data_IF_592196740252
#
_entry.id   IF_592196740252
#
_cell.length_a   1.000
_cell.length_b   1.000
_cell.length_c   1.000
_cell.angle_alpha   90.00
_cell.angle_beta   90.00
_cell.angle_gamma   90.00
#
_symmetry.space_group_name_H-M   'P 1'
#
loop_
_entity.id
_entity.type
_entity.pdbx_description
1 polymer ?
#
# COMPACT_ATOMS: atom_id res chain seq x y z
N UNK A 1 -5.54 17.01 -11.57
CA UNK A 1 -5.95 16.83 -10.49
C UNK A 1 -4.99 15.26 -10.08
N UNK A 2 -4.02 14.33 -9.26
CA UNK A 2 -3.71 13.30 -9.09
C UNK A 2 -4.19 12.63 -8.50
N UNK A 3 -4.54 10.88 -8.70
CA UNK A 3 -5.31 10.25 -8.25
C UNK A 3 -3.88 9.35 -6.99
N UNK A 4 -2.92 9.75 -7.37
CA UNK A 4 -1.67 8.60 -6.72
C UNK A 4 -1.75 8.93 -5.19
N UNK A 5 -1.71 7.62 -4.45
CA UNK A 5 -1.50 8.35 -3.13
C UNK A 5 -0.05 8.33 -2.52
N UNK A 6 -0.03 9.32 -1.58
CA UNK A 6 1.61 9.25 -0.89
C UNK A 6 1.44 9.67 0.72
N UNK A 7 2.13 9.21 1.19
CA UNK A 7 2.43 9.38 2.99
C UNK A 7 3.52 10.31 3.30
N UNK A 8 3.39 10.64 4.72
CA UNK A 8 4.52 11.69 5.07
C UNK A 8 6.41 10.53 5.05
N UNK A 9 6.03 9.19 5.02
CA UNK A 9 7.06 8.82 5.01
C UNK A 9 8.46 9.18 3.97
N UNK A 10 7.60 9.71 2.88
CA UNK A 10 8.02 9.53 1.47
C UNK A 10 8.46 10.56 1.07
N UNK A 11 8.38 11.82 2.00
CA UNK A 11 9.09 13.02 2.26
C UNK A 11 10.59 13.44 2.14
N UNK A 12 10.89 12.21 2.97
CA UNK A 12 12.21 12.60 2.89
C UNK A 12 13.38 11.76 2.15
N UNK A 13 12.70 10.58 1.65
CA UNK A 13 13.40 10.47 0.12
C UNK A 13 13.64 11.36 -0.93
N UNK A 14 12.46 11.80 -0.83
CA UNK A 14 11.83 12.98 -2.64
C UNK A 14 12.46 14.40 -2.09
N UNK A 15 12.83 14.73 -0.74
CA UNK A 15 13.57 16.10 -0.60
C UNK A 15 15.11 15.47 -0.69
N UNK A 16 15.22 14.49 -0.74
CA UNK A 16 17.00 14.09 -0.96
C UNK A 16 17.31 14.27 -2.47
N UNK A 17 16.03 13.41 -3.45
CA UNK A 17 16.05 12.82 -4.68
C UNK A 17 16.44 14.34 -5.40
N UNK A 18 15.04 15.39 -4.86
CA UNK A 18 14.64 16.81 -5.69
C UNK A 18 16.19 17.81 -5.31
N UNK A 19 16.87 17.65 -4.37
CA UNK A 19 18.30 18.23 -4.25
C UNK A 19 19.05 17.84 -4.77
N UNK A 20 18.88 16.73 -5.59
CA UNK A 20 20.46 16.47 -6.25
C UNK A 20 21.07 15.88 -5.63
N UNK A 21 20.90 15.38 -4.06
CA UNK A 21 21.75 14.63 -3.18
C UNK A 21 22.03 13.38 -3.62
N UNK A 22 22.54 13.37 -4.86
CA UNK A 22 22.54 11.75 -5.07
C UNK A 22 24.40 11.45 -5.35
N UNK A 23 24.85 10.76 -4.74
CA UNK A 23 25.90 9.71 -4.88
C UNK A 23 26.89 10.38 -5.80
N UNK A 24 28.47 10.21 -5.92
CA UNK A 24 28.85 10.77 -7.46
C UNK A 24 28.47 9.85 -8.36
N UNK A 25 27.86 11.12 -9.57
CA UNK A 25 27.17 10.66 -10.86
C UNK A 25 25.98 10.08 -10.92
N UNK A 26 24.58 10.19 -9.54
CA UNK A 26 23.97 10.16 -9.57
C UNK A 26 23.76 8.48 -9.63
N UNK A 27 24.71 7.45 -9.44
CA UNK A 27 24.30 6.36 -8.58
C UNK A 27 23.93 5.86 -7.07
N UNK A 28 24.56 6.91 -6.61
CA UNK A 28 24.48 6.45 -5.45
C UNK A 28 23.89 7.37 -3.90
N UNK A 29 22.84 6.78 -3.95
CA UNK A 29 21.59 7.75 -2.88
C UNK A 29 22.34 7.99 -1.29
N UNK A 30 22.44 9.68 -0.99
CA UNK A 30 22.32 9.82 0.14
C UNK A 30 21.57 9.32 1.13
N UNK A 31 21.00 8.40 1.30
CA UNK A 31 20.18 8.08 1.90
C UNK A 31 20.85 6.76 2.67
N UNK A 32 20.57 6.98 4.15
CA UNK A 32 21.09 5.83 5.26
C UNK A 32 21.15 4.50 4.65
N UNK A 33 22.58 4.00 4.91
CA UNK A 33 22.07 2.72 4.08
C UNK A 33 22.56 1.51 5.26
N UNK A 34 22.93 1.96 6.14
CA UNK A 34 22.71 0.87 7.58
C UNK A 34 21.53 1.25 8.40
N UNK A 35 20.15 1.20 7.63
CA UNK A 35 19.29 1.14 8.08
C UNK A 35 17.94 1.33 6.81
N UNK A 36 16.99 0.86 7.50
CA UNK A 36 15.73 0.55 6.87
C UNK A 36 15.44 2.39 6.58
N UNK A 37 14.83 2.51 5.47
CA UNK A 37 14.42 3.73 4.80
C UNK A 37 12.59 3.09 4.74
N UNK A 38 11.66 3.71 5.09
CA UNK A 38 10.23 2.92 4.88
C UNK A 38 9.64 3.76 3.85
N UNK A 39 10.23 5.36 3.20
CA UNK A 39 9.42 5.77 2.42
C UNK A 39 10.23 5.65 1.14
N UNK A 40 9.34 5.95 -0.34
CA UNK A 40 10.40 5.97 -1.04
C UNK A 40 9.73 7.74 -1.93
N UNK A 41 11.00 7.88 -3.20
CA UNK A 41 10.57 8.57 -3.22
C UNK A 41 9.52 9.23 -4.59
N UNK A 42 9.04 10.64 -4.10
CA UNK A 42 7.77 11.17 -4.84
C UNK A 42 8.05 11.90 -6.16
N UNK A 43 9.32 12.28 -6.57
CA UNK A 43 10.26 13.06 -7.48
C UNK A 43 9.46 12.68 -9.06
N UNK A 44 9.45 11.39 -9.38
CA UNK A 44 8.55 11.02 -10.53
C UNK A 44 7.03 11.25 -10.35
N UNK A 45 6.45 11.06 -9.43
CA UNK A 45 4.90 11.63 -9.35
C UNK A 45 4.53 13.25 -9.61
N UNK A 46 5.23 14.14 -9.13
CA UNK A 46 5.80 15.65 -9.64
C UNK A 46 5.52 15.50 -10.85
N UNK A 47 6.65 14.28 -11.97
CA UNK A 47 7.22 14.69 -13.20
C UNK A 47 6.16 14.10 -14.23
N UNK A 48 5.32 13.42 -13.88
CA UNK A 48 4.50 11.95 -14.24
C UNK A 48 3.58 11.69 -13.54
N UNK A 49 2.37 11.07 -14.40
CA UNK A 49 1.47 10.22 -13.48
C UNK A 49 1.51 8.65 -13.47
N UNK A 50 2.88 9.05 -12.67
CA UNK A 50 3.45 7.61 -12.26
C UNK A 50 2.58 6.93 -10.58
N UNK A 51 2.63 5.95 -10.69
CA UNK A 51 2.23 5.17 -9.37
C UNK A 51 3.42 4.86 -8.61
N UNK A 52 3.69 5.11 -7.25
CA UNK A 52 4.71 4.94 -6.87
C UNK A 52 4.42 3.45 -5.56
N UNK A 53 2.90 3.63 -5.22
CA UNK A 53 2.98 2.67 -4.22
C UNK A 53 2.26 1.94 -4.62
N UNK A 54 3.09 0.65 -5.16
CA UNK A 54 3.08 -0.74 -5.60
C UNK A 54 3.21 -2.00 -4.82
N UNK A 55 2.90 -3.36 -5.29
CA UNK A 55 2.90 -4.10 -4.26
C UNK A 55 4.23 -4.33 -3.45
N UNK A 56 5.11 -4.15 -4.62
CA UNK A 56 6.71 -3.97 -4.04
C UNK A 56 6.86 -3.32 -2.86
N UNK A 57 5.87 -1.65 -2.62
CA UNK A 57 6.46 -0.96 -1.81
C UNK A 57 4.41 -0.18 -1.44
N UNK A 58 4.08 -1.17 -0.87
CA UNK A 58 2.69 -0.71 -0.17
C UNK A 58 2.32 0.14 1.13
N UNK A 59 1.45 1.16 1.08
CA UNK A 59 1.60 1.64 2.12
C UNK A 59 0.97 1.19 3.24
N UNK A 60 1.83 0.90 4.56
CA UNK A 60 1.08 0.63 5.85
C UNK A 60 0.72 0.96 7.11
N UNK A 61 -0.55 0.44 7.49
CA UNK A 61 -1.45 1.18 8.03
C UNK A 61 -1.05 0.66 9.37
N UNK A 62 -0.41 1.71 9.89
CA UNK A 62 -0.42 0.73 11.28
C UNK A 62 -1.06 1.41 13.05
N UNK A 63 -1.67 0.61 13.89
CA UNK A 63 -2.18 0.92 15.12
C UNK A 63 -1.82 0.17 16.04
N UNK A 64 -1.13 1.03 17.21
CA UNK A 64 -0.21 0.26 18.54
C UNK A 64 0.40 -0.68 17.97
N UNK A 65 1.70 -0.43 17.43
CA UNK A 65 2.99 -1.53 16.55
C UNK A 65 2.32 -2.92 15.87
N UNK A 66 1.10 -2.53 15.50
CA UNK A 66 0.09 -3.78 15.07
C UNK A 66 -0.33 -3.38 12.77
N UNK A 67 0.24 -4.01 11.91
CA UNK A 67 -0.43 -3.76 10.85
C UNK A 67 -1.73 -4.13 11.16
N UNK A 68 -2.66 -2.97 10.25
CA UNK A 68 -4.11 -3.28 10.48
C UNK A 68 -4.28 -3.68 9.01
N UNK A 69 -3.80 -2.68 7.42
CA UNK A 69 -3.96 -2.71 6.93
C UNK A 69 -3.09 -2.52 5.80
N UNK A 70 -3.21 -2.94 4.36
CA UNK A 70 -2.18 -2.41 3.68
C UNK A 70 -3.44 -2.08 2.30
N UNK A 71 -2.50 -0.80 1.47
CA UNK A 71 -2.87 -0.22 0.67
C UNK A 71 -1.75 0.20 -0.75
N UNK A 72 -2.52 -0.65 -2.01
CA UNK A 72 -1.30 -0.03 -3.13
C UNK A 72 -1.96 -0.14 -4.48
N UNK A 73 -1.30 -0.23 -5.28
CA UNK A 73 -2.06 0.44 -6.80
C UNK A 73 -1.48 -0.60 -7.69
N UNK A 74 -2.76 -1.04 -8.64
CA UNK A 74 -1.87 -2.13 -9.47
C UNK A 74 -3.01 -1.52 -10.90
N UNK A 75 -2.05 -2.08 -11.91
CA UNK A 75 -2.79 -2.04 -12.91
C UNK A 75 -4.46 -2.61 -13.06
N UNK A 76 -4.84 -2.06 -13.89
CA UNK A 76 -6.56 -2.44 -13.93
C UNK A 76 -6.57 -3.52 -14.86
N UNK A 77 -5.66 -3.91 -15.76
CA UNK A 77 -5.02 -4.75 -17.05
C UNK A 77 -5.04 -6.22 -16.18
N UNK A 78 -4.46 -5.92 -14.93
CA UNK A 78 -4.25 -7.22 -14.03
C UNK A 78 -5.81 -7.72 -13.45
N UNK A 79 -6.17 -6.52 -12.91
CA UNK A 79 -7.57 -6.62 -12.50
C UNK A 79 -8.80 -7.50 -13.70
N UNK A 80 -8.54 -7.45 -14.83
CA UNK A 80 -9.52 -7.46 -16.01
C UNK A 80 -9.07 -8.51 -16.49
N UNK A 81 -7.72 -9.04 -16.27
CA UNK A 81 -6.91 -11.03 -16.26
C UNK A 81 -7.58 -11.61 -15.54
N UNK A 82 -7.71 -11.00 -14.11
CA UNK A 82 -8.59 -12.06 -13.57
C UNK A 82 -9.75 -12.27 -13.46
N UNK A 83 -10.45 -10.58 -13.63
CA UNK A 83 -12.41 -10.64 -13.72
C UNK A 83 -12.57 -10.22 -15.15
N UNK A 84 -12.38 -10.95 -16.51
CA UNK A 84 -12.78 -10.40 -17.63
C UNK A 84 -14.41 -10.18 -17.87
N UNK A 85 -15.01 -10.45 -16.90
CA UNK A 85 -16.69 -10.34 -16.81
C UNK A 85 -16.99 -9.20 -16.02
N UNK A 86 -16.50 -8.22 -15.53
CA UNK A 86 -16.64 -7.23 -14.35
C UNK A 86 -16.18 -5.93 -15.68
N UNK A 87 -17.32 -5.19 -15.71
CA UNK A 87 -17.41 -4.24 -16.23
C UNK A 87 -18.13 -3.00 -15.08
N UNK A 88 -16.91 -2.91 -14.59
CA UNK A 88 -17.29 -1.53 -13.53
C UNK A 88 -16.79 -0.41 -14.37
N UNK A 89 -17.40 0.44 -13.86
CA UNK A 89 -16.78 2.11 -14.10
C UNK A 89 -15.61 2.19 -14.16
N UNK A 90 -14.89 1.51 -12.59
CA UNK A 90 -13.68 1.96 -11.99
C UNK A 90 -12.31 1.32 -12.86
N UNK A 91 -12.89 0.12 -13.99
CA UNK A 91 -12.37 -0.34 -14.66
C UNK A 91 -11.78 0.08 -16.19
N UNK A 92 -12.18 1.97 -15.84
CA UNK A 92 -11.81 2.24 -17.06
C UNK A 92 -10.39 3.54 -16.85
N UNK A 93 -10.28 3.20 -15.92
CA UNK A 93 -8.82 3.84 -15.22
C UNK A 93 -7.96 3.16 -15.05
N UNK A 94 -6.64 3.58 -15.51
CA UNK A 94 -5.62 2.60 -15.70
C UNK A 94 -4.91 2.19 -14.53
N UNK A 95 -5.19 2.70 -13.56
CA UNK A 95 -4.45 1.84 -12.44
C UNK A 95 -5.84 2.04 -11.30
N UNK A 96 -5.77 0.69 -10.13
CA UNK A 96 -6.82 0.75 -9.58
C UNK A 96 -6.12 1.07 -8.31
N UNK A 97 -6.69 1.69 -7.34
CA UNK A 97 -5.93 1.67 -5.59
C UNK A 97 -6.63 0.87 -4.75
N UNK A 98 -6.35 -0.61 -4.64
CA UNK A 98 -6.88 -1.10 -3.42
C UNK A 98 -6.46 -1.25 -2.13
N UNK A 99 -7.10 -1.00 -0.98
CA UNK A 99 -6.57 -1.29 0.59
C UNK A 99 -7.49 -2.58 1.21
N UNK A 100 -6.74 -3.11 1.89
CA UNK A 100 -7.46 -4.33 2.19
C UNK A 100 -6.71 -4.60 3.99
N UNK A 101 -8.07 -4.84 4.76
CA UNK A 101 -8.20 -4.66 6.56
C UNK A 101 -8.30 -6.53 6.37
N UNK A 102 -7.70 -6.90 7.66
CA UNK A 102 -7.29 -7.78 8.54
C UNK A 102 -8.16 -7.98 9.82
N UNK A 103 -9.38 -8.49 10.31
CA UNK A 103 -9.07 -8.23 11.33
C UNK A 103 -8.56 -9.57 12.06
N UNK A 104 -7.59 -8.64 12.99
CA UNK A 104 -6.62 -9.78 14.08
C UNK A 104 -7.57 -9.77 15.10
N UNK A 105 -8.05 -11.19 15.67
CA UNK A 105 -8.63 -12.12 16.19
C UNK A 105 -9.05 -11.59 17.83
N UNK A 106 -8.13 -10.36 17.92
CA UNK A 106 -8.72 -10.65 19.65
C UNK A 106 -9.14 -8.14 19.25
N UNK A 107 -10.25 -7.93 18.46
CA UNK A 107 -10.24 -6.68 18.27
C UNK A 107 -11.79 -6.89 18.69
N UNK A 108 -12.04 -6.89 20.22
CA UNK A 108 -13.04 -6.45 21.18
C UNK A 108 -13.94 -5.32 20.50
N UNK A 109 -13.50 -4.46 19.71
CA UNK A 109 -14.22 -3.01 19.28
C UNK A 109 -15.62 -3.42 18.50
N UNK A 110 -17.07 -3.17 19.08
CA UNK A 110 -17.94 -3.07 18.96
C UNK A 110 -18.19 -2.46 17.38
N UNK A 111 -17.55 -2.23 17.06
CA UNK A 111 -17.62 -1.60 15.32
C UNK A 111 -17.89 -2.81 14.35
N UNK A 112 -17.14 -3.88 14.79
CA UNK A 112 -17.01 -4.75 13.70
C UNK A 112 -17.46 -6.20 13.86
N UNK A 113 -18.69 -6.50 12.46
CA UNK A 113 -19.54 -7.41 12.46
C UNK A 113 -18.96 -8.54 13.04
N UNK A 114 -19.23 -9.43 13.57
CA UNK A 114 -18.73 -10.84 14.17
C UNK A 114 -18.14 -11.61 13.00
N UNK A 115 -19.08 -11.97 12.23
CA UNK A 115 -19.02 -12.48 10.64
C UNK A 115 -18.33 -11.88 9.94
N UNK A 116 -17.75 -10.92 9.58
CA UNK A 116 -16.43 -10.04 8.97
C UNK A 116 -14.55 -10.21 9.13
N UNK A 117 -14.50 -10.91 8.67
CA UNK A 117 -13.35 -11.28 8.48
C UNK A 117 -11.85 -10.36 8.02
N UNK A 118 -12.69 -10.58 6.57
CA UNK A 118 -11.27 -9.56 6.11
C UNK A 118 -12.37 -8.45 5.09
N UNK A 119 -11.64 -6.78 4.93
CA UNK A 119 -12.64 -6.24 4.05
C UNK A 119 -11.28 -5.92 2.72
N UNK A 120 -11.96 -5.49 1.49
CA UNK A 120 -10.92 -4.81 0.41
C UNK A 120 -11.77 -3.84 -0.05
N UNK A 121 -11.84 -2.82 -0.07
CA UNK A 121 -12.25 -1.51 -0.21
C UNK A 121 -11.31 -1.54 -1.89
N UNK A 122 -12.11 -0.67 -2.80
CA UNK A 122 -11.64 0.09 -4.07
C UNK A 122 -11.67 1.68 -3.97
N UNK A 123 -10.43 2.37 -3.26
CA UNK A 123 -10.49 3.41 -3.20
C UNK A 123 -10.58 4.83 -4.50
N UNK A 124 -10.34 4.04 -5.38
CA UNK A 124 -10.62 4.56 -7.06
C UNK A 124 -12.03 5.30 -7.19
N UNK A 125 -12.97 4.04 -6.42
CA UNK A 125 -14.61 4.73 -6.78
C UNK A 125 -15.04 5.19 -5.26
N UNK A 126 -14.54 4.12 -4.10
CA UNK A 126 -15.30 4.18 -2.69
C UNK A 126 -14.48 5.21 -1.76
N UNK A 127 -13.55 6.11 -1.81
CA UNK A 127 -13.12 7.00 -1.07
C UNK A 127 -14.03 7.05 0.23
N UNK A 128 -14.55 6.87 0.54
CA UNK A 128 -14.92 6.92 2.30
C UNK A 128 -15.27 5.18 2.59
N UNK A 129 -14.57 4.09 1.65
CA UNK A 129 -14.33 2.64 2.37
C UNK A 129 -15.81 2.50 2.72
N UNK A 130 -17.10 2.75 2.10
CA UNK A 130 -18.25 2.26 2.70
C UNK A 130 -18.64 0.90 2.11
N UNK A 131 -17.88 0.41 1.04
CA UNK A 131 -18.59 -1.27 0.22
C UNK A 131 -17.39 -1.99 0.66
N UNK A 132 -17.60 -3.13 1.00
CA UNK A 132 -16.62 -4.09 1.42
C UNK A 132 -16.68 -4.93 -0.13
N UNK A 133 -15.39 -5.00 -0.89
CA UNK A 133 -15.28 -6.05 -2.05
C UNK A 133 -14.67 -6.81 -2.20
N UNK A 134 -14.42 -7.49 -0.81
CA UNK A 134 -14.15 -9.37 -0.60
C UNK A 134 -14.94 -9.87 -1.63
N UNK A 135 -16.29 -9.98 -1.36
CA UNK A 135 -17.01 -11.03 -2.39
C UNK A 135 -16.87 -11.13 -3.65
N UNK A 136 -16.40 -9.76 -4.06
CA UNK A 136 -16.33 -9.38 -5.51
C UNK A 136 -15.48 -9.72 -6.41
N UNK A 137 -13.93 -9.80 -5.64
CA UNK A 137 -12.40 -9.76 -5.77
C UNK A 137 -12.31 -10.75 -5.11
N UNK A 138 -12.31 -11.89 -5.09
CA UNK A 138 -12.08 -12.80 -3.83
C UNK A 138 -10.21 -12.89 -3.93
N UNK A 139 -9.83 -13.11 -5.09
CA UNK A 139 -7.99 -13.37 -5.64
C UNK A 139 -8.00 -12.40 -5.15
N UNK A 140 -8.43 -11.42 -5.48
CA UNK A 140 -7.07 -9.75 -4.99
C UNK A 140 -7.56 -9.72 -3.51
N UNK A 141 -8.38 -9.72 -3.13
CA UNK A 141 -8.69 -10.30 -1.68
C UNK A 141 -7.42 -11.27 -1.00
N UNK A 142 -7.33 -11.99 -1.44
CA UNK A 142 -6.15 -13.09 -1.15
C UNK A 142 -4.82 -12.96 -1.42
N UNK A 143 -4.70 -11.92 -2.39
CA UNK A 143 -3.02 -11.58 -2.83
C UNK A 143 -2.87 -10.78 -1.65
N UNK A 144 -3.47 -9.33 -1.51
CA UNK A 144 -3.74 -8.61 -0.39
C UNK A 144 -2.86 -9.07 1.12
N UNK A 145 -3.76 -10.05 1.12
CA UNK A 145 -3.75 -10.74 2.39
C UNK A 145 -2.35 -11.45 2.75
N UNK A 146 -1.80 -12.36 1.23
CA UNK A 146 -0.47 -12.67 1.36
C UNK A 146 0.63 -11.98 1.51
N UNK A 147 0.50 -10.47 0.94
CA UNK A 147 1.19 -10.08 1.08
C UNK A 147 1.09 -8.93 2.46
N UNK A 148 0.19 -8.64 3.22
CA UNK A 148 -0.02 -8.43 4.46
C UNK A 148 1.33 -9.30 5.31
N UNK A 149 0.94 -10.50 5.06
CA UNK A 149 1.74 -11.63 6.10
C UNK A 149 3.03 -11.31 5.58
N UNK A 150 3.61 -11.72 4.44
CA UNK A 150 4.72 -11.59 3.87
C UNK A 150 5.00 -9.96 4.56
N UNK A 151 4.74 -9.20 4.98
CA UNK A 151 5.31 -8.23 5.40
C UNK A 151 5.27 -8.22 7.39
N UNK A 152 4.19 -8.79 7.57
CA UNK A 152 4.13 -8.92 8.87
C UNK A 152 5.40 -9.91 9.56
N UNK A 153 5.82 -10.87 8.90
CA UNK A 153 6.55 -11.97 8.74
C UNK A 153 8.23 -11.58 8.77
N UNK A 154 8.51 -10.28 7.98
CA UNK A 154 9.71 -9.64 7.88
C UNK A 154 9.59 -8.67 9.23
N UNK A 155 8.58 -7.87 9.72
CA UNK A 155 9.04 -7.38 11.30
C UNK A 155 9.27 -7.96 11.97
N UNK A 156 9.02 -9.22 12.37
CA UNK A 156 9.55 -10.00 13.15
C UNK A 156 10.91 -10.84 13.22
N UNK A 157 11.44 -10.86 12.04
CA UNK A 157 13.14 -11.30 11.71
C UNK A 157 13.37 -10.12 11.39
N UNK A 158 13.14 -8.73 10.81
CA UNK A 158 13.85 -7.83 11.50
C UNK A 158 14.07 -6.92 12.60
N UNK A 159 13.14 -7.53 13.54
CA UNK A 159 12.71 -6.49 14.94
C UNK A 159 14.00 -6.39 15.75
N UNK A 160 14.26 -4.78 15.30
CA UNK A 160 15.52 -4.28 15.54
C UNK A 160 15.17 -4.09 17.45
N UNK A 161 16.36 -4.83 18.50
CA UNK A 161 16.08 -4.33 19.38
C UNK A 161 15.88 -2.75 19.54
N UNK A 162 15.23 -2.31 20.81
CA UNK A 162 15.16 -0.99 21.02
C UNK A 162 16.16 -0.97 21.77
N UNK A 163 17.32 0.23 21.21
CA UNK A 163 18.28 0.63 21.95
C UNK A 163 18.06 0.97 23.05
N UNK A 164 18.34 0.33 23.79
CA UNK A 164 18.22 0.71 25.82
C UNK A 164 19.32 1.87 25.40
#
# INVERSE_FOLDING_TARGET
ERDSSAVLVDLYPTLVDLAGITGNGGKESYLPTDRVIDGISMATLLQSDAVIHTADHPILHMKREKLKAIQYTMPTSEVKKLYPEYTYDVLDNEYITFKYFEKIQNDNSAFWDKNRKNWLHILTDDYAENYNRTPVYPEISEQYKAKMHEIMDSFKENRRGIIE
#
